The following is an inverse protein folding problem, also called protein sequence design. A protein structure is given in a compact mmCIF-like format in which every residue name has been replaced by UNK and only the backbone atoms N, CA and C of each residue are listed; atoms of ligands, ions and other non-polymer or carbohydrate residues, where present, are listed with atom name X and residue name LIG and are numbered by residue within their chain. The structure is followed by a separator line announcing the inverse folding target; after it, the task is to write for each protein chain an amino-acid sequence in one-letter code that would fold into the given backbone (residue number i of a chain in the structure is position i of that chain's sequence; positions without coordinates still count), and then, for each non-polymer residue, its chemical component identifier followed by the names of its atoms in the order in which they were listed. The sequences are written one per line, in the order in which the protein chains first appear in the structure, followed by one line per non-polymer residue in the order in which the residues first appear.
data_IF_278277062204
#
_entry.id   IF_278277062204
#
_cell.length_a   1.000
_cell.length_b   1.000
_cell.length_c   1.000
_cell.angle_alpha   90.00
_cell.angle_beta   90.00
_cell.angle_gamma   90.00
#
_symmetry.space_group_name_H-M   'P 1'
#
loop_
_entity.id
_entity.type
_entity.pdbx_description
1 polymer ?
#
# COMPACT_ATOMS: atom_id res chain seq x y z
N UNK A 1 2.94 40.30 33.73
CA UNK A 1 2.54 40.14 32.56
C UNK A 1 4.04 39.80 32.21
N UNK A 2 3.42 38.45 30.86
CA UNK A 2 3.29 37.09 31.12
C UNK A 2 3.38 36.42 30.69
N UNK A 3 3.57 34.98 31.75
CA UNK A 3 2.85 33.58 31.23
C UNK A 3 3.74 32.57 30.28
N UNK A 4 4.33 31.69 31.13
CA UNK A 4 4.82 30.67 30.61
C UNK A 4 3.71 29.61 30.28
N UNK A 5 3.40 29.04 29.13
CA UNK A 5 2.89 27.58 28.89
C UNK A 5 2.58 27.52 27.59
N UNK A 6 3.38 26.52 27.05
CA UNK A 6 2.94 25.74 25.84
C UNK A 6 4.24 24.68 25.54
N UNK A 7 3.96 23.69 26.34
CA UNK A 7 5.27 22.70 26.00
C UNK A 7 3.62 21.29 26.13
N UNK A 8 2.83 21.36 26.64
CA UNK A 8 2.16 20.07 26.65
C UNK A 8 0.94 19.52 25.01
N UNK A 9 1.05 20.45 24.30
CA UNK A 9 0.29 20.62 22.42
C UNK A 9 0.87 19.23 22.41
N UNK A 10 2.42 19.30 22.08
CA UNK A 10 3.31 18.34 21.14
C UNK A 10 3.04 16.69 21.34
N UNK A 11 2.42 16.45 22.80
CA UNK A 11 2.84 15.12 23.40
C UNK A 11 1.50 14.31 23.02
N UNK A 12 0.43 14.65 22.71
CA UNK A 12 -0.78 14.44 22.54
C UNK A 12 -1.09 13.83 20.94
N UNK A 13 -0.24 14.59 19.89
CA UNK A 13 -0.53 13.85 18.63
C UNK A 13 0.30 12.68 18.62
N UNK A 14 1.56 12.41 18.96
CA UNK A 14 2.08 11.23 19.05
C UNK A 14 1.46 9.84 19.67
N UNK A 15 0.80 10.22 20.58
CA UNK A 15 -0.01 9.07 21.26
C UNK A 15 -0.84 8.89 20.74
N UNK A 16 -1.89 9.14 19.84
CA UNK A 16 -3.10 8.74 19.14
C UNK A 16 -2.19 7.86 17.80
N UNK A 17 -1.44 8.66 17.51
CA UNK A 17 -0.95 7.90 16.50
C UNK A 17 0.30 6.36 16.27
N UNK A 18 0.32 5.96 17.76
CA UNK A 18 1.10 5.12 18.34
C UNK A 18 0.52 3.74 18.28
N UNK A 19 -0.73 4.31 19.17
CA UNK A 19 -2.11 3.41 19.28
C UNK A 19 -2.73 2.87 18.03
N UNK A 20 -2.48 3.71 16.72
CA UNK A 20 -2.82 2.42 15.41
C UNK A 20 -1.71 1.66 15.37
N UNK A 21 -0.69 2.13 15.61
CA UNK A 21 0.81 0.79 15.22
C UNK A 21 1.13 -0.49 15.97
N UNK A 22 0.14 -0.46 17.20
CA UNK A 22 0.42 -1.19 17.74
C UNK A 22 -0.41 -2.79 17.79
N UNK A 23 -1.48 -2.27 17.19
CA UNK A 23 -2.39 -3.23 16.66
C UNK A 23 -2.39 -3.95 15.11
N UNK A 24 -1.59 -3.59 14.77
CA UNK A 24 -1.76 -4.10 13.08
C UNK A 24 -0.64 -5.51 13.20
N UNK A 25 0.11 -5.44 14.02
CA UNK A 25 1.27 -6.32 13.94
C UNK A 25 0.84 -7.88 14.64
N UNK A 26 -0.05 -8.38 14.84
CA UNK A 26 -0.45 -9.75 15.93
C UNK A 26 -1.09 -10.88 15.35
N UNK A 27 -1.08 -10.63 13.88
CA UNK A 27 -2.22 -11.31 13.14
C UNK A 27 -1.50 -12.25 11.52
N UNK A 28 0.04 -12.48 12.10
CA UNK A 28 0.59 -13.54 11.18
C UNK A 28 0.36 -15.35 12.39
N UNK A 29 -0.56 -15.91 11.92
CA UNK A 29 -0.50 -17.00 12.89
C UNK A 29 0.19 -17.85 11.66
N UNK A 30 1.25 -18.48 12.25
CA UNK A 30 1.62 -19.63 11.93
C UNK A 30 1.16 -20.58 11.74
N UNK A 31 0.39 -21.48 10.69
CA UNK A 31 0.23 -22.77 10.48
C UNK A 31 1.03 -23.67 10.64
N UNK A 32 1.05 -24.36 11.50
CA UNK A 32 1.82 -25.63 11.68
C UNK A 32 0.55 -26.77 11.39
N UNK A 33 0.95 -27.49 10.59
CA UNK A 33 0.05 -28.54 10.13
C UNK A 33 0.62 -30.17 11.23
N UNK A 34 -0.40 -30.34 12.01
CA UNK A 34 0.15 -31.59 13.08
C UNK A 34 -1.84 -32.37 12.44
N UNK A 35 -1.24 -33.57 11.87
CA UNK A 35 -2.20 -34.65 11.97
C UNK A 35 -2.91 -35.17 12.84
N UNK A 36 -4.06 -36.01 12.14
CA UNK A 36 -4.61 -37.31 13.13
C UNK A 36 -5.99 -37.17 13.61
N UNK A 37 -7.02 -37.45 13.73
CA UNK A 37 -8.17 -37.92 13.93
C UNK A 37 -8.82 -38.45 15.78
N UNK A 38 -9.59 -38.02 16.00
CA UNK A 38 -10.51 -38.84 16.46
C UNK A 38 -12.07 -37.79 16.87
N UNK A 39 -13.46 -38.36 16.69
CA UNK A 39 -14.90 -38.18 17.24
C UNK A 39 -15.66 -37.20 17.65
N UNK A 40 -16.92 -37.38 17.41
CA UNK A 40 -17.74 -36.45 17.34
C UNK A 40 -18.68 -36.07 18.72
N UNK A 41 -18.52 -35.08 19.75
CA UNK A 41 -19.83 -35.10 20.69
C UNK A 41 -20.01 -33.73 21.07
N UNK A 42 -21.22 -33.72 20.97
CA UNK A 42 -21.76 -32.39 21.12
C UNK A 42 -21.19 -31.14 22.60
N UNK A 43 -21.17 -30.44 22.03
CA UNK A 43 -21.19 -29.15 23.56
C UNK A 43 -21.56 -27.37 22.82
N UNK A 44 -22.77 -27.19 22.59
CA UNK A 44 -23.31 -26.05 22.88
C UNK A 44 -22.80 -24.84 22.77
N UNK A 45 -23.90 -24.21 21.68
CA UNK A 45 -24.51 -23.19 21.25
C UNK A 45 -23.27 -21.72 22.23
N UNK A 46 -22.44 -21.30 21.84
CA UNK A 46 -21.87 -19.71 21.73
C UNK A 46 -22.00 -19.12 20.53
N UNK A 47 -22.83 -18.91 20.02
CA UNK A 47 -22.71 -17.79 18.77
C UNK A 47 -21.88 -16.55 19.68
N UNK A 48 -20.86 -16.60 19.52
CA UNK A 48 -20.56 -15.43 20.04
C UNK A 48 -19.82 -14.61 18.82
N UNK A 49 -20.41 -13.34 18.84
CA UNK A 49 -20.39 -12.65 16.95
C UNK A 49 -19.40 -11.94 17.23
N UNK A 50 -17.81 -13.09 16.66
CA UNK A 50 -16.79 -12.84 16.28
C UNK A 50 -16.65 -12.03 14.93
N UNK A 51 -16.50 -10.48 14.57
CA UNK A 51 -16.72 -10.52 13.01
C UNK A 51 -15.98 -11.20 12.39
N UNK A 52 -16.02 -11.89 11.72
CA UNK A 52 -15.66 -12.76 10.46
C UNK A 52 -15.34 -11.76 9.45
N UNK A 53 -15.75 -10.69 9.40
CA UNK A 53 -15.95 -9.40 8.56
C UNK A 53 -14.05 -9.29 8.16
N UNK A 54 -13.54 -10.14 8.69
CA UNK A 54 -11.99 -9.74 8.96
C UNK A 54 -10.78 -10.17 8.24
N UNK A 55 -10.85 -11.21 7.04
CA UNK A 55 -9.79 -11.56 6.33
C UNK A 55 -9.99 -11.42 4.84
N UNK A 56 -11.16 -11.91 4.23
CA UNK A 56 -11.54 -11.50 2.54
C UNK A 56 -12.59 -10.36 2.64
N UNK A 57 -12.67 -9.84 1.78
CA UNK A 57 -13.70 -9.18 1.12
C UNK A 57 -13.86 -9.10 -0.35
N UNK A 58 -15.17 -9.17 -0.79
CA UNK A 58 -15.62 -9.47 -2.74
C UNK A 58 -14.20 -8.41 -2.88
N UNK A 59 -13.98 -8.45 -3.93
CA UNK A 59 -13.53 -8.13 -4.93
C UNK A 59 -13.72 -6.15 -5.45
N UNK A 60 -15.18 -6.41 -5.31
CA UNK A 60 -15.76 -5.05 -5.72
C UNK A 60 -16.01 -3.90 -4.67
N UNK A 61 -15.57 -4.11 -3.42
CA UNK A 61 -15.50 -3.96 -2.17
C UNK A 61 -14.08 -3.06 -2.17
N UNK A 62 -13.38 -4.31 -2.17
CA UNK A 62 -11.91 -3.99 -2.35
C UNK A 62 -11.55 -2.54 -3.58
N UNK A 63 -11.75 -2.75 -4.86
CA UNK A 63 -12.00 -1.98 -5.63
C UNK A 63 -12.59 -0.93 -5.63
N UNK A 64 -13.83 -0.30 -4.83
CA UNK A 64 -14.71 0.68 -4.41
C UNK A 64 -13.98 1.56 -3.45
N UNK A 65 -13.23 0.49 -2.18
CA UNK A 65 -12.65 1.53 -1.42
C UNK A 65 -11.04 2.19 -1.81
N UNK A 66 -10.37 1.43 -2.80
CA UNK A 66 -8.82 1.84 -3.51
C UNK A 66 -9.25 2.85 -4.23
N UNK A 67 -10.48 2.87 -5.09
CA UNK A 67 -10.58 4.17 -5.65
C UNK A 67 -11.42 5.81 -5.26
N UNK A 68 -11.50 5.53 -4.20
CA UNK A 68 -11.67 6.26 -3.14
C UNK A 68 -10.37 7.63 -3.18
N UNK A 69 -11.00 9.04 -3.38
CA UNK A 69 -9.69 9.71 -3.17
C UNK A 69 -8.59 9.72 -2.25
N UNK A 70 -7.45 9.66 -2.18
CA UNK A 70 -6.64 10.04 -1.44
C UNK A 70 -6.04 11.19 -0.72
N UNK A 71 -6.62 11.44 0.52
CA UNK A 71 -6.19 12.50 1.18
C UNK A 71 -5.09 13.31 1.04
N UNK A 72 -5.27 15.05 0.28
CA UNK A 72 -4.03 15.68 0.26
C UNK A 72 -3.12 15.97 1.14
N UNK A 73 -3.37 15.58 2.53
CA UNK A 73 -2.21 15.31 3.63
C UNK A 73 -1.28 14.25 3.40
N UNK A 74 -1.22 13.22 2.40
CA UNK A 74 -0.68 11.83 2.06
C UNK A 74 0.05 11.97 0.69
N UNK A 75 -0.70 13.58 -0.17
CA UNK A 75 0.26 13.17 -1.11
C UNK A 75 1.47 14.57 -0.96
N UNK A 76 1.91 14.06 -1.91
CA UNK A 76 3.47 14.99 -2.15
C UNK A 76 3.85 15.64 -3.28
N UNK A 77 4.44 16.96 -3.31
CA UNK A 77 5.03 17.24 -4.89
C UNK A 77 6.54 17.38 -4.83
N UNK A 78 6.91 16.94 -5.96
CA UNK A 78 8.31 17.29 -6.06
C UNK A 78 7.74 18.32 -7.62
N UNK A 79 9.44 19.09 -7.35
CA UNK A 79 9.84 19.61 -9.07
C UNK A 79 10.28 18.90 -9.85
N UNK A 80 10.09 18.31 -11.01
CA UNK A 80 11.16 18.02 -12.15
C UNK A 80 11.60 19.20 -12.54
N UNK A 81 12.97 18.12 -13.52
CA UNK A 81 14.06 18.98 -13.85
C UNK A 81 13.46 19.85 -14.85
N UNK A 82 12.23 19.83 -15.59
CA UNK A 82 11.61 20.90 -16.37
C UNK A 82 10.89 22.21 -15.81
N UNK A 83 11.39 22.38 -14.37
CA UNK A 83 10.08 22.81 -13.53
C UNK A 83 9.12 22.96 -12.70
N UNK A 84 8.01 21.70 -13.58
CA UNK A 84 6.62 21.25 -13.44
C UNK A 84 6.45 20.76 -11.93
N UNK A 85 5.80 21.20 -11.52
CA UNK A 85 5.57 20.15 -9.92
C UNK A 85 4.65 19.44 -10.08
N UNK A 86 4.80 17.97 -9.68
CA UNK A 86 4.45 16.73 -10.18
C UNK A 86 3.72 16.47 -8.76
N UNK A 87 2.56 15.94 -8.54
CA UNK A 87 1.57 15.49 -6.86
C UNK A 87 1.96 13.84 -7.53
N UNK A 88 2.15 13.29 -6.24
CA UNK A 88 2.65 11.74 -6.03
C UNK A 88 2.27 11.22 -4.70
N UNK A 89 1.84 10.25 -4.53
CA UNK A 89 1.47 9.56 -3.33
C UNK A 89 3.12 8.39 -3.31
N UNK A 90 3.73 8.70 -2.10
CA UNK A 90 4.91 7.87 -1.81
C UNK A 90 4.82 6.44 -1.43
N UNK A 91 5.48 5.49 -2.00
CA UNK A 91 5.31 4.32 -2.14
C UNK A 91 4.93 3.56 -0.80
N UNK A 92 5.18 4.18 -0.08
CA UNK A 92 5.26 3.15 1.29
C UNK A 92 3.60 3.75 2.07
N UNK A 93 2.89 4.49 1.55
CA UNK A 93 1.38 5.30 1.54
C UNK A 93 0.40 4.27 1.09
N UNK A 94 0.81 4.21 -0.22
CA UNK A 94 0.39 3.21 -1.45
C UNK A 94 0.19 1.67 -0.66
N UNK A 95 1.66 1.13 -0.37
CA UNK A 95 1.91 -0.31 0.52
C UNK A 95 0.91 -0.25 1.88
N UNK A 96 0.51 0.90 2.52
CA UNK A 96 -0.09 0.90 3.90
C UNK A 96 -1.46 1.00 3.48
N UNK A 97 -2.14 1.68 2.54
CA UNK A 97 -3.33 1.35 1.66
C UNK A 97 -4.13 0.44 1.54
N UNK A 98 -3.38 -0.32 0.93
CA UNK A 98 -3.13 -1.65 -0.23
C UNK A 98 -3.67 -2.89 1.34
N UNK A 99 -2.45 -2.56 2.37
CA UNK A 99 -2.44 -3.50 3.94
C UNK A 99 -3.60 -2.92 4.13
N UNK A 100 -4.51 -1.97 4.62
CA UNK A 100 -5.47 -1.61 5.00
C UNK A 100 -7.15 -2.44 4.10
N UNK A 101 -7.06 -2.30 2.96
CA UNK A 101 -8.13 -2.81 1.90
C UNK A 101 -7.89 -4.07 1.20
N UNK A 102 -7.16 -4.80 1.69
CA UNK A 102 -6.28 -6.07 0.78
C UNK A 102 -5.83 -6.87 1.20
N UNK A 103 -5.54 -6.76 2.39
CA UNK A 103 -4.22 -7.29 3.61
C UNK A 103 -3.46 -8.57 2.91
N UNK A 104 -4.41 -9.09 1.90
CA UNK A 104 -3.74 -10.48 1.27
C UNK A 104 -2.77 -10.32 0.07
N UNK A 105 -2.81 -8.34 -0.18
CA UNK A 105 -2.19 -8.69 -1.72
C UNK A 105 -1.06 -9.10 -1.88
N UNK A 106 -0.51 -9.35 -3.08
CA UNK A 106 0.93 -9.64 -3.38
C UNK A 106 1.47 -8.84 -4.55
N UNK A 107 2.60 -9.03 -4.75
CA UNK A 107 3.61 -7.81 -5.34
C UNK A 107 4.97 -8.85 -5.79
N UNK A 108 5.42 -8.61 -6.88
CA UNK A 108 6.38 -8.85 -7.56
C UNK A 108 7.17 -8.12 -8.90
N UNK A 109 8.63 -8.41 -8.76
CA UNK A 109 9.20 -7.80 -9.71
C UNK A 109 9.04 -8.90 -11.05
N UNK A 110 8.51 -8.58 -12.19
CA UNK A 110 8.30 -9.62 -13.19
C UNK A 110 9.49 -9.78 -14.14
N UNK A 111 9.88 -8.26 -14.25
CA UNK A 111 11.16 -8.31 -15.16
C UNK A 111 12.33 -6.81 -14.38
N UNK A 112 13.33 -7.15 -14.78
CA UNK A 112 14.54 -6.02 -14.68
C UNK A 112 14.70 -5.74 -16.00
N UNK A 113 15.01 -4.79 -16.85
CA UNK A 113 15.84 -4.76 -18.00
C UNK A 113 16.73 -3.15 -18.13
N UNK A 114 18.05 -3.51 -18.05
CA UNK A 114 18.95 -2.17 -18.05
C UNK A 114 18.68 -1.94 -19.62
N UNK A 115 18.66 -0.60 -20.01
CA UNK A 115 19.22 -0.26 -21.60
C UNK A 115 20.32 -0.68 -21.81
N UNK A 116 20.42 -1.00 -23.05
CA UNK A 116 21.69 -1.23 -24.07
C UNK A 116 22.92 -0.18 -23.63
N UNK A 117 22.61 0.79 -23.92
CA UNK A 117 23.66 1.84 -23.25
C UNK A 117 24.09 2.23 -21.74
N UNK A 118 23.36 1.06 -20.97
CA UNK A 118 23.42 1.37 -19.07
C UNK A 118 23.44 2.74 -18.83
N UNK A 119 22.89 3.34 -19.40
CA UNK A 119 21.91 4.36 -18.30
C UNK A 119 20.64 4.89 -17.88
N UNK A 120 19.89 3.85 -17.77
CA UNK A 120 18.88 3.14 -17.56
C UNK A 120 18.56 2.13 -16.90
N UNK A 121 17.67 1.76 -16.33
CA UNK A 121 16.66 0.61 -15.90
C UNK A 121 15.62 0.19 -15.36
N UNK A 122 14.83 -0.90 -15.89
CA UNK A 122 13.44 -0.41 -16.46
C UNK A 122 12.84 -1.80 -15.42
N UNK A 123 11.93 -1.55 -14.47
CA UNK A 123 11.32 -2.66 -13.56
C UNK A 123 9.78 -2.63 -14.22
N UNK A 124 9.37 -3.91 -14.62
CA UNK A 124 8.22 -4.52 -14.39
C UNK A 124 7.75 -5.13 -13.09
N UNK A 125 6.18 -4.30 -12.74
CA UNK A 125 5.95 -4.79 -11.59
C UNK A 125 4.26 -5.48 -12.04
N UNK A 126 3.80 -6.41 -10.95
CA UNK A 126 3.15 -6.66 -10.66
C UNK A 126 2.34 -7.06 -9.33
N UNK A 127 1.02 -6.40 -9.35
CA UNK A 127 0.27 -6.14 -8.16
C UNK A 127 -0.67 -7.19 -8.23
N UNK A 128 -0.92 -8.25 -7.49
CA UNK A 128 -2.28 -9.09 -7.66
C UNK A 128 -3.13 -8.75 -5.75
N UNK A 129 -4.59 -8.38 -6.40
CA UNK A 129 -5.48 -8.77 -5.28
C UNK A 129 -6.32 -9.95 -5.31
N UNK A 130 -6.66 -10.31 -3.91
CA UNK A 130 -6.99 -11.36 -3.76
C UNK A 130 -8.72 -11.35 -2.86
N UNK A 131 -9.59 -11.23 -3.70
CA UNK A 131 -11.64 -10.96 -3.24
C UNK A 131 -11.67 -12.19 -2.25
N UNK A 132 -12.52 -12.74 -1.83
CA UNK A 132 -13.29 -13.80 -1.73
C UNK A 132 -13.76 -14.53 -3.16
N UNK A 133 -14.05 -13.79 -4.18
CA UNK A 133 -14.78 -14.18 -5.22
C UNK A 133 -13.99 -14.50 -6.63
N UNK A 134 -13.09 -13.69 -6.41
CA UNK A 134 -11.89 -13.53 -7.64
C UNK A 134 -10.33 -12.83 -7.40
N UNK A 135 -9.65 -13.30 -8.31
CA UNK A 135 -7.70 -12.95 -8.19
C UNK A 135 -8.23 -12.06 -9.31
N UNK A 136 -7.47 -10.97 -9.02
CA UNK A 136 -6.92 -9.55 -10.26
C UNK A 136 -5.49 -9.05 -10.58
N UNK A 137 -4.35 -9.05 -11.26
CA UNK A 137 -3.57 -8.50 -11.28
C UNK A 137 -3.39 -7.49 -12.17
N UNK A 138 -2.35 -6.73 -12.20
CA UNK A 138 -2.29 -5.30 -13.08
C UNK A 138 -0.81 -5.48 -12.81
N UNK A 139 -0.13 -4.82 -13.79
CA UNK A 139 0.75 -4.59 -13.75
C UNK A 139 1.55 -3.45 -14.62
N UNK A 140 2.54 -2.66 -14.07
CA UNK A 140 3.04 -1.54 -14.83
C UNK A 140 4.52 -1.89 -14.86
N UNK A 141 5.37 -0.73 -15.71
CA UNK A 141 6.48 -0.53 -15.70
C UNK A 141 7.02 1.23 -15.04
N UNK A 142 8.28 0.85 -14.41
CA UNK A 142 8.66 2.02 -14.10
C UNK A 142 10.14 1.92 -14.25
N UNK A 143 10.61 3.21 -14.78
CA UNK A 143 12.56 3.56 -15.38
C UNK A 143 13.24 4.27 -14.70
N UNK A 144 13.95 4.56 -14.22
CA UNK A 144 15.19 5.25 -13.84
C UNK A 144 16.46 5.55 -14.27
N UNK A 145 17.39 6.62 -14.14
CA UNK A 145 18.28 6.64 -14.57
C UNK A 145 19.17 5.81 -13.85
N UNK A 146 20.65 5.54 -13.94
CA UNK A 146 21.29 4.74 -13.31
C UNK A 146 22.28 6.31 -13.20
N UNK A 147 22.40 7.26 -13.44
CA UNK A 147 22.96 8.50 -13.15
C UNK A 147 22.44 9.40 -12.42
N UNK A 148 20.64 8.92 -11.93
CA UNK A 148 20.39 9.62 -11.04
C UNK A 148 20.83 9.52 -8.97
N UNK A 149 21.44 10.61 -8.61
CA UNK A 149 22.06 10.26 -7.36
C UNK A 149 20.81 10.42 -6.82
N UNK A 150 20.22 11.02 -6.80
CA UNK A 150 19.10 11.06 -5.59
C UNK A 150 18.75 9.62 -4.90
N UNK A 151 18.11 9.91 -3.93
CA UNK A 151 17.95 8.88 -2.72
C UNK A 151 17.40 7.61 -3.55
N UNK A 152 18.20 6.11 -3.19
CA UNK A 152 17.88 4.86 -3.06
C UNK A 152 18.33 4.34 -4.64
N UNK A 153 18.83 3.30 -4.67
CA UNK A 153 19.39 2.61 -6.02
C UNK A 153 18.31 2.51 -7.25
N UNK A 154 18.73 3.07 -8.25
CA UNK A 154 18.22 2.84 -9.99
C UNK A 154 16.95 1.88 -10.04
N UNK A 155 17.08 0.67 -9.54
CA UNK A 155 16.20 -0.07 -9.65
C UNK A 155 15.20 -0.30 -8.58
N UNK A 156 15.44 -0.09 -7.38
CA UNK A 156 14.53 0.65 -6.28
C UNK A 156 13.32 1.84 -6.63
N UNK A 157 14.06 2.73 -6.86
CA UNK A 157 13.18 3.87 -7.87
C UNK A 157 12.44 3.32 -8.56
N UNK A 158 13.03 2.76 -9.68
CA UNK A 158 12.01 2.17 -10.81
C UNK A 158 10.92 1.05 -10.00
N UNK A 159 11.20 0.18 -9.31
CA UNK A 159 10.51 -0.65 -9.06
C UNK A 159 9.70 0.04 -8.11
N UNK A 160 9.52 1.05 -7.06
CA UNK A 160 9.01 2.15 -6.74
C UNK A 160 7.76 2.96 -7.58
N UNK A 161 8.11 3.28 -8.27
CA UNK A 161 7.43 3.92 -9.75
C UNK A 161 6.72 2.97 -10.03
N UNK A 162 7.17 1.48 -10.72
CA UNK A 162 5.92 0.78 -11.15
C UNK A 162 5.07 -0.02 -10.38
N UNK A 163 5.45 -0.06 -8.81
CA UNK A 163 4.50 -0.46 -7.94
C UNK A 163 3.48 0.56 -7.81
N UNK A 164 3.66 1.86 -7.48
CA UNK A 164 2.35 3.01 -7.48
C UNK A 164 1.54 2.88 -8.72
N UNK A 165 2.11 2.96 -10.19
CA UNK A 165 1.20 2.76 -11.34
C UNK A 165 1.07 1.39 -11.37
N UNK A 166 1.03 0.26 -11.13
CA UNK A 166 0.01 -0.77 -10.81
C UNK A 166 -0.85 -0.64 -9.76
N UNK A 167 -0.31 0.16 -8.57
CA UNK A 167 -1.77 0.38 -8.03
C UNK A 167 -2.92 1.51 -8.83
N UNK A 168 -2.28 2.34 -9.12
CA UNK A 168 -3.36 3.12 -9.96
C UNK A 168 -4.28 2.87 -10.86
N UNK A 169 -3.81 1.60 -11.34
CA UNK A 169 -4.46 0.92 -12.15
C UNK A 169 -5.97 0.00 -11.86
N UNK A 170 -5.58 -0.03 -10.29
CA UNK A 170 -6.52 -0.52 -9.42
C UNK A 170 -7.64 1.08 -8.68
N UNK A 171 -7.53 1.69 -9.16
CA UNK A 171 -8.16 2.77 -8.63
C UNK A 171 -6.86 4.16 -7.93
N UNK A 172 -6.30 3.20 -7.00
CA UNK A 172 -5.21 3.95 -5.75
C UNK A 172 -4.54 4.78 -6.38
N UNK A 173 -5.02 6.28 -5.83
CA UNK A 173 -3.97 7.24 -6.37
C UNK A 173 -4.41 7.95 -8.32
N UNK A 174 -5.35 7.14 -8.63
CA UNK A 174 -5.65 7.42 -10.19
C UNK A 174 -5.86 8.75 -10.36
N UNK A 175 -6.91 9.73 -9.61
CA UNK A 175 -7.65 11.22 -9.46
C UNK A 175 -5.65 12.09 -9.66
N UNK A 176 -5.00 11.55 -9.49
CA UNK A 176 -4.16 12.36 -9.63
C UNK A 176 -3.33 12.61 -11.04
N UNK A 177 -3.72 11.53 -11.61
CA UNK A 177 -3.46 11.99 -13.70
C UNK A 177 -4.25 12.05 -14.39
N UNK A 178 -5.87 12.73 -13.45
CA UNK A 178 -6.34 13.41 -14.28
C UNK A 178 -6.02 14.91 -14.05
N UNK A 179 -5.60 15.91 -14.80
CA UNK A 179 -5.67 17.53 -14.94
C UNK A 179 -6.98 17.80 -14.46
N UNK A 180 -6.81 18.54 -13.13
CA UNK A 180 -7.79 19.29 -12.70
C UNK A 180 -8.34 19.92 -14.21
N UNK A 181 -9.24 19.62 -14.54
CA UNK A 181 -10.45 20.61 -15.54
C UNK A 181 -10.55 22.16 -14.18
N UNK A 182 -9.51 22.39 -14.21
CA UNK A 182 -9.38 24.03 -13.07
C UNK A 182 -10.59 25.05 -13.77
#
# INVERSE_FOLDING_TARGET
MASSSSSSLKLNSLRKTLCYHLKQNRCYSKLKRASTSSSPSEFDKVADDVPTSGICRPLSEILKELNKKVPDSLVKTRIEKDGFPIRYIPWHVVNRVLNLHAPEWSGEVRSITYSAEAKSVSVVYRVTLYGTDAEIFRESTGTASIDDTSYGDPVQKAEAMAFRRACARFGLGLHLYHEESS
#
